data_IF_582433924607
#
_entry.id   IF_582433924607
#
_cell.length_a   1.000
_cell.length_b   1.000
_cell.length_c   1.000
_cell.angle_alpha   90.00
_cell.angle_beta   90.00
_cell.angle_gamma   90.00
#
_symmetry.space_group_name_H-M   'P 1'
#
loop_
_entity.id
_entity.type
_entity.pdbx_description
1 polymer ?
#
# COMPACT_ATOMS: atom_id res chain seq x y z
N UNK A 1 -10.70 3.78 -3.07
CA UNK A 1 -10.85 2.45 -2.66
C UNK A 1 -10.81 2.26 -4.07
N UNK A 2 -10.02 0.56 -4.41
CA UNK A 2 -9.63 -0.14 -6.10
C UNK A 2 -10.35 -1.14 -5.60
N UNK A 3 -11.23 -1.75 -6.88
CA UNK A 3 -11.81 -2.91 -7.08
C UNK A 3 -11.63 -3.49 -8.86
N UNK A 4 -11.96 -4.56 -8.59
CA UNK A 4 -11.82 -4.92 -9.98
C UNK A 4 -13.45 -4.85 -10.75
N UNK A 5 -14.59 -4.72 -10.22
CA UNK A 5 -15.74 -4.42 -10.46
C UNK A 5 -16.32 -4.16 -9.66
N UNK A 6 -17.65 -3.54 -9.72
CA UNK A 6 -19.05 -3.24 -9.07
C UNK A 6 -18.93 -3.99 -7.80
N UNK A 7 -19.30 -5.12 -8.07
CA UNK A 7 -19.86 -6.56 -7.52
C UNK A 7 -18.85 -7.02 -6.53
N UNK A 8 -17.22 -6.23 -6.32
CA UNK A 8 -16.60 -6.68 -5.02
C UNK A 8 -16.63 -5.59 -4.18
N UNK A 9 -17.36 -4.34 -4.36
CA UNK A 9 -17.29 -3.29 -3.83
C UNK A 9 -17.81 -3.25 -2.51
N UNK A 10 -17.00 -2.96 -1.38
CA UNK A 10 -17.14 -3.48 -0.12
C UNK A 10 -17.25 -2.11 0.86
N UNK A 11 -17.79 -1.99 1.99
CA UNK A 11 -17.40 -0.66 3.02
C UNK A 11 -17.58 0.65 2.40
N UNK A 12 -18.37 0.46 1.39
CA UNK A 12 -18.02 1.82 0.52
C UNK A 12 -18.43 2.97 1.57
N UNK A 13 -20.03 2.67 2.28
CA UNK A 13 -20.90 3.57 3.48
C UNK A 13 -20.16 3.87 4.30
N UNK A 14 -19.34 2.84 4.73
CA UNK A 14 -18.56 3.30 6.26
C UNK A 14 -17.15 4.60 5.99
N UNK A 15 -16.74 3.93 4.76
CA UNK A 15 -15.25 4.82 3.98
C UNK A 15 -16.26 6.22 4.18
N UNK A 16 -17.37 6.47 3.24
CA UNK A 16 -17.74 7.99 2.82
C UNK A 16 -18.05 8.28 4.01
N UNK A 17 -18.59 7.77 4.86
CA UNK A 17 -19.18 8.38 6.65
C UNK A 17 -18.03 9.02 7.07
N UNK A 18 -16.89 7.91 7.22
CA UNK A 18 -15.40 8.27 7.84
C UNK A 18 -14.29 9.30 7.09
N UNK A 19 -14.77 9.76 5.59
CA UNK A 19 -14.12 10.75 4.99
C UNK A 19 -14.35 12.10 4.70
N UNK A 20 -13.80 12.75 4.37
CA UNK A 20 -13.89 14.42 3.97
C UNK A 20 -13.75 14.11 2.38
N UNK A 21 -13.75 12.84 1.65
CA UNK A 21 -13.51 12.78 0.07
C UNK A 21 -13.14 11.67 0.21
N UNK A 22 -14.47 10.95 -0.53
CA UNK A 22 -14.37 9.25 -1.03
C UNK A 22 -14.33 9.39 -2.70
N UNK A 23 -13.26 8.51 -3.21
CA UNK A 23 -13.10 8.33 -4.48
C UNK A 23 -13.32 7.03 -4.22
N UNK A 24 -13.71 5.72 -5.88
CA UNK A 24 -13.61 4.78 -5.86
C UNK A 24 -12.95 4.31 -7.49
N UNK A 25 -12.34 3.35 -7.49
CA UNK A 25 -11.84 2.95 -8.86
C UNK A 25 -12.42 1.80 -9.35
N UNK A 26 -12.88 1.24 -10.11
CA UNK A 26 -13.32 -0.05 -10.90
C UNK A 26 -12.15 -0.40 -11.94
N UNK A 27 -11.28 -2.09 -12.39
CA UNK A 27 -10.83 -1.92 -13.61
C UNK A 27 -11.36 -1.99 -14.48
N UNK A 28 -12.63 -2.16 -14.76
CA UNK A 28 -13.63 -2.31 -16.20
C UNK A 28 -14.45 -0.85 -15.74
N UNK A 29 -14.67 -0.31 -15.14
CA UNK A 29 -15.37 0.90 -14.81
C UNK A 29 -16.87 1.08 -14.59
N UNK A 30 -17.14 -0.46 -14.00
CA UNK A 30 -18.74 -0.41 -13.64
C UNK A 30 -18.86 0.44 -12.17
N UNK A 31 -17.77 0.53 -11.15
CA UNK A 31 -18.25 2.31 -10.60
C UNK A 31 -17.16 3.13 -10.26
N UNK A 32 -17.29 4.39 -10.12
CA UNK A 32 -16.32 5.20 -10.09
C UNK A 32 -15.43 5.40 -11.08
N UNK A 33 -14.13 5.76 -11.08
CA UNK A 33 -13.53 6.28 -11.79
C UNK A 33 -12.89 4.45 -12.77
N UNK A 34 -12.73 4.56 -14.15
CA UNK A 34 -12.34 3.79 -14.73
C UNK A 34 -10.57 3.49 -15.13
N UNK A 35 -10.34 2.62 -14.18
CA UNK A 35 -8.61 2.29 -13.92
C UNK A 35 -8.02 1.66 -12.48
N UNK A 36 -7.22 2.17 -12.19
CA UNK A 36 -6.31 1.86 -11.04
C UNK A 36 -6.62 3.00 -10.27
N UNK A 37 -6.87 2.68 -8.70
CA UNK A 37 -6.47 3.05 -7.64
C UNK A 37 -5.58 4.70 -7.60
N UNK A 38 -4.18 3.72 -8.09
CA UNK A 38 -3.04 4.97 -8.11
C UNK A 38 -3.13 6.04 -8.96
N UNK A 39 -4.21 5.83 -10.13
CA UNK A 39 -4.16 6.89 -11.14
C UNK A 39 -5.19 7.96 -10.30
N UNK A 40 -6.27 7.94 -9.46
CA UNK A 40 -6.77 8.85 -8.76
C UNK A 40 -5.92 9.16 -7.65
N UNK A 41 -4.87 8.60 -6.74
CA UNK A 41 -3.71 9.05 -6.04
C UNK A 41 -3.18 9.74 -6.67
N UNK A 42 -2.01 9.66 -8.08
CA UNK A 42 -1.34 10.08 -8.39
C UNK A 42 -1.77 11.95 -8.93
N UNK A 43 -3.20 12.03 -9.32
CA UNK A 43 -3.93 13.31 -9.52
C UNK A 43 -4.24 13.78 -8.26
N UNK A 44 -4.05 13.20 -7.03
CA UNK A 44 -4.54 14.10 -5.88
C UNK A 44 -3.21 14.43 -5.54
N UNK A 45 -2.19 13.76 -5.56
CA UNK A 45 -0.49 14.51 -5.69
C UNK A 45 -0.04 15.64 -6.49
N UNK A 46 -0.60 15.65 -7.20
CA UNK A 46 -0.29 16.47 -8.28
C UNK A 46 -0.91 17.77 -7.44
N UNK A 47 -2.22 17.39 -7.48
CA UNK A 47 -3.13 18.88 -6.97
C UNK A 47 -3.00 19.22 -5.94
N UNK A 48 -2.78 18.86 -4.33
CA UNK A 48 -2.55 18.84 -3.65
C UNK A 48 -0.89 18.89 -2.67
N UNK A 49 -0.95 19.24 -1.69
CA UNK A 49 0.11 18.80 -0.65
C UNK A 49 -0.51 17.98 0.30
N UNK A 50 -0.16 16.33 0.29
CA UNK A 50 -0.39 15.48 1.05
C UNK A 50 0.55 15.11 2.19
N UNK A 51 0.33 15.32 3.28
CA UNK A 51 1.66 14.75 4.42
C UNK A 51 2.03 13.67 4.39
N UNK A 52 1.20 12.41 4.23
CA UNK A 52 1.37 10.86 4.02
C UNK A 52 0.35 10.42 3.34
N UNK A 53 0.83 8.82 2.92
CA UNK A 53 -0.06 8.10 2.21
C UNK A 53 -0.09 6.56 3.10
N UNK A 54 -1.10 5.88 3.60
CA UNK A 54 -1.28 4.89 4.01
C UNK A 54 -1.73 3.77 3.13
N UNK A 55 -1.31 2.72 2.64
CA UNK A 55 -1.34 2.19 1.53
C UNK A 55 -1.82 -0.15 2.13
N UNK A 56 -2.56 -0.06 1.83
CA UNK A 56 -2.36 -1.47 1.76
C UNK A 56 -3.30 -2.14 0.27
N UNK A 57 -2.46 -3.45 0.31
CA UNK A 57 -3.53 -4.05 -1.03
C UNK A 57 -1.97 -4.84 -2.11
N UNK A 58 -2.02 -5.42 -3.10
CA UNK A 58 -1.30 -6.30 -3.93
C UNK A 58 -0.46 -5.77 -3.93
N UNK A 59 0.74 -6.57 -3.75
CA UNK A 59 1.89 -5.95 -4.29
C UNK A 59 2.47 -4.53 -5.44
N UNK A 60 2.21 -5.20 -6.51
CA UNK A 60 2.21 -4.30 -8.01
C UNK A 60 1.56 -3.09 -7.34
N UNK A 61 0.24 -2.75 -6.56
CA UNK A 61 -0.35 -1.65 -6.35
C UNK A 61 0.78 -0.77 -5.04
N UNK A 62 0.78 -1.20 -3.80
CA UNK A 62 1.87 -1.33 -3.17
C UNK A 62 3.33 -0.40 -4.00
N UNK A 63 3.63 -1.26 -4.87
CA UNK A 63 5.05 -0.30 -5.64
C UNK A 63 4.72 1.12 -6.67
N UNK A 64 3.89 1.03 -6.98
CA UNK A 64 3.09 2.12 -8.12
C UNK A 64 2.96 2.94 -6.70
N UNK A 65 2.31 2.82 -5.78
CA UNK A 65 2.15 4.13 -4.71
C UNK A 65 3.32 4.14 -4.05
N UNK A 66 4.31 3.31 -4.19
CA UNK A 66 5.76 3.64 -3.38
C UNK A 66 7.08 4.56 -4.55
N UNK A 67 6.41 4.47 -5.84
CA UNK A 67 6.89 5.65 -6.94
C UNK A 67 6.19 6.49 -6.89
N UNK A 68 5.26 6.70 -6.51
CA UNK A 68 4.70 7.83 -6.67
C UNK A 68 5.00 9.01 -5.76
N UNK A 69 4.81 8.16 -4.36
CA UNK A 69 4.83 9.07 -2.94
C UNK A 69 6.52 9.63 -2.96
N UNK A 70 7.36 8.54 -3.41
CA UNK A 70 8.64 9.37 -3.80
C UNK A 70 9.05 9.97 -4.61
N UNK A 71 7.88 9.98 -6.27
CA UNK A 71 7.80 11.17 -7.31
C UNK A 71 7.69 12.50 -6.52
N UNK A 72 6.88 12.55 -5.69
CA UNK A 72 5.85 13.91 -5.14
C UNK A 72 6.73 14.13 -3.45
N UNK A 73 8.19 13.81 -3.12
CA UNK A 73 8.29 13.62 -2.15
C UNK A 73 7.30 13.68 -0.71
N UNK A 74 6.45 12.61 -1.04
CA UNK A 74 5.02 12.73 0.24
C UNK A 74 5.69 11.51 0.99
N UNK A 75 5.55 11.43 2.47
CA UNK A 75 5.60 10.00 3.27
C UNK A 75 4.89 9.03 3.05
N UNK A 76 4.86 7.89 3.20
CA UNK A 76 3.97 6.92 2.83
C UNK A 76 4.54 5.56 3.99
N UNK A 77 3.45 4.97 4.02
CA UNK A 77 3.38 3.57 4.73
C UNK A 77 2.67 2.43 3.78
N UNK A 78 2.80 1.41 4.16
CA UNK A 78 2.72 -0.04 3.57
C UNK A 78 2.32 -0.91 4.71
N UNK A 79 1.15 -1.49 4.28
CA UNK A 79 0.71 -2.63 5.00
C UNK A 79 1.20 -3.94 3.95
N UNK A 80 2.54 -4.66 4.53
CA UNK A 80 2.79 -6.06 3.55
C UNK A 80 2.05 -6.90 3.84
N UNK A 81 1.98 -7.98 2.98
CA UNK A 81 1.57 -9.11 2.79
C UNK A 81 2.95 -10.31 3.04
N UNK A 82 2.90 -11.14 3.05
CA UNK A 82 3.28 -12.34 3.39
C UNK A 82 2.75 -13.46 3.70
N UNK A 83 3.09 -14.88 3.33
CA UNK A 83 3.26 -15.98 3.69
C UNK A 83 3.22 -16.43 4.90
N UNK A 84 2.61 -16.30 6.19
CA UNK A 84 2.44 -16.96 7.63
C UNK A 84 2.17 -18.10 7.34
N UNK A 85 3.05 -18.78 8.69
CA UNK A 85 2.83 -20.07 9.97
C UNK A 85 2.41 -19.79 10.93
N UNK A 86 3.42 -19.15 11.80
CA UNK A 86 2.84 -18.70 13.20
C UNK A 86 2.50 -17.39 13.69
N UNK A 87 2.65 -16.80 12.70
CA UNK A 87 2.21 -14.88 13.31
C UNK A 87 2.77 -14.54 14.20
N UNK A 88 3.44 -15.05 14.86
CA UNK A 88 4.03 -14.64 16.58
C UNK A 88 5.48 -14.36 16.07
N UNK A 89 6.10 -14.43 15.03
CA UNK A 89 7.92 -14.43 14.56
C UNK A 89 8.48 -15.87 14.99
N UNK A 90 7.85 -16.84 15.33
CA UNK A 90 8.65 -18.03 15.72
C UNK A 90 9.10 -18.53 14.59
N UNK A 91 8.29 -18.99 13.38
CA UNK A 91 8.31 -19.76 12.23
C UNK A 91 9.85 -18.94 11.03
N UNK A 92 9.86 -17.44 11.48
CA UNK A 92 10.73 -17.20 10.37
C UNK A 92 10.10 -16.93 8.83
N UNK A 93 8.56 -17.58 8.67
CA UNK A 93 8.35 -17.49 7.23
C UNK A 93 7.72 -16.50 6.62
N UNK A 94 7.60 -15.55 7.18
CA UNK A 94 7.05 -14.32 6.64
C UNK A 94 8.02 -13.22 6.59
N UNK A 95 9.19 -13.59 5.85
CA UNK A 95 10.66 -12.38 6.03
C UNK A 95 10.28 -11.78 4.58
N UNK A 96 10.53 -10.37 4.82
CA UNK A 96 10.47 -9.57 3.56
C UNK A 96 11.83 -8.84 3.65
N UNK A 97 12.66 -8.25 2.90
CA UNK A 97 13.95 -7.41 2.91
C UNK A 97 13.47 -6.18 3.28
N UNK A 98 14.22 -5.74 4.23
CA UNK A 98 14.75 -4.25 4.47
C UNK A 98 15.57 -3.70 4.34
N UNK A 99 15.89 -2.67 3.91
CA UNK A 99 17.21 -1.47 4.05
C UNK A 99 17.76 -1.95 5.43
N UNK A 100 19.26 -2.07 5.28
CA UNK A 100 19.79 -1.94 6.43
C UNK A 100 21.64 -1.20 6.47
N UNK A 101 22.27 -1.21 7.60
CA UNK A 101 23.52 -0.32 7.55
C UNK A 101 24.46 -1.42 7.46
N UNK A 102 24.32 -2.28 6.58
CA UNK A 102 25.40 -3.51 6.66
C UNK A 102 26.13 -3.49 5.31
N UNK A 103 26.82 -4.24 4.81
CA UNK A 103 27.88 -4.87 3.34
C UNK A 103 26.80 -4.76 2.34
N UNK A 104 25.62 -5.68 3.06
CA UNK A 104 24.76 -6.14 1.76
C UNK A 104 23.48 -4.88 1.14
N UNK A 105 23.73 -3.86 2.46
CA UNK A 105 22.61 -2.63 2.16
C UNK A 105 21.26 -3.09 2.65
N UNK A 106 21.01 -4.67 3.05
CA UNK A 106 19.35 -5.33 3.16
C UNK A 106 19.46 -6.26 4.66
N UNK A 107 18.70 -6.16 4.92
CA UNK A 107 18.30 -7.48 5.79
C UNK A 107 17.12 -8.07 5.56
N UNK A 108 16.79 -9.38 6.67
CA UNK A 108 15.29 -10.22 6.80
C UNK A 108 14.29 -9.29 7.67
N UNK A 109 13.46 -8.70 7.78
CA UNK A 109 12.28 -8.66 8.44
C UNK A 109 11.04 -9.13 8.45
N UNK A 110 10.38 -9.55 9.54
CA UNK A 110 9.23 -10.20 9.47
C UNK A 110 8.07 -9.79 9.62
N UNK A 111 6.99 -10.31 8.61
CA UNK A 111 6.15 -9.44 8.52
C UNK A 111 5.13 -9.17 9.78
N UNK A 112 5.13 -10.53 10.49
CA UNK A 112 4.05 -10.94 11.79
C UNK A 112 4.62 -10.46 13.02
N UNK A 113 5.80 -10.27 12.71
CA UNK A 113 6.23 -9.20 14.69
C UNK A 113 6.72 -8.21 14.07
N UNK A 114 7.93 -7.88 13.09
CA UNK A 114 8.24 -6.70 12.95
C UNK A 114 7.28 -5.41 11.71
N UNK A 115 6.63 -6.18 10.99
CA UNK A 115 5.50 -4.86 10.28
C UNK A 115 4.48 -5.63 11.17
N UNK A 116 3.05 -5.39 10.39
CA UNK A 116 2.79 -5.57 8.95
C UNK A 116 3.08 -4.28 8.22
N UNK A 117 2.94 -2.90 9.02
CA UNK A 117 3.57 -1.82 8.34
C UNK A 117 4.86 -1.12 8.33
N UNK A 118 4.92 -0.46 7.07
CA UNK A 118 6.97 -0.37 7.31
C UNK A 118 6.67 0.99 6.55
N UNK A 119 7.46 1.56 6.66
CA UNK A 119 8.01 3.06 5.72
C UNK A 119 7.75 2.30 4.21
N UNK A 120 7.58 3.41 3.56
CA UNK A 120 7.68 2.87 1.80
C UNK A 120 9.39 3.06 1.72
N UNK A 121 10.14 3.61 2.01
CA UNK A 121 11.37 4.08 1.84
C UNK A 121 12.31 2.68 2.53
N UNK A 122 11.76 2.25 3.40
CA UNK A 122 12.54 0.78 4.27
C UNK A 122 12.17 -0.37 3.81
N UNK A 123 11.13 -0.83 3.10
CA UNK A 123 10.75 -2.10 2.41
C UNK A 123 11.70 -1.96 0.58
N UNK A 124 11.75 -3.01 0.74
CA UNK A 124 12.54 -3.80 -0.70
C UNK A 124 11.55 -4.59 -1.26
N UNK A 125 11.39 -4.18 -2.32
CA UNK A 125 10.22 -5.13 -3.07
C UNK A 125 10.68 -5.65 -4.19
N UNK A 126 10.99 -7.30 -3.94
CA UNK A 126 11.42 -8.06 -5.26
C UNK A 126 10.60 -8.12 -6.05
#
# INVERSE_FOLDING_TARGET
>A
MGYRNKDHVVLEDEYKKLSDKYFISTDDGSAGYKGLVTDLLEKELQEKSIDIVYACGPTPMIRKVMELTNKYDTKCQVSMEQRMGCGIGACLVCACKTKAENEDGWEYSHVCKDGPVFWSNEIILD
#
